data_IF_484191895378
#
_entry.id   IF_484191895378
#
_cell.length_a   1.000
_cell.length_b   1.000
_cell.length_c   1.000
_cell.angle_alpha   90.00
_cell.angle_beta   90.00
_cell.angle_gamma   90.00
#
_symmetry.space_group_name_H-M   'P 1'
#
loop_
_entity.id
_entity.type
_entity.pdbx_description
1 polymer ?
#
# COMPACT_ATOMS: atom_id res chain seq x y z
N UNK A 1 -17.67 4.67 32.49
CA UNK A 1 -16.53 5.01 31.44
C UNK A 1 -17.65 3.91 30.33
N UNK A 2 -16.77 4.53 28.85
CA UNK A 2 -17.36 3.92 27.56
C UNK A 2 -17.14 1.93 27.33
N UNK A 3 -17.73 1.29 26.93
CA UNK A 3 -17.43 -0.18 26.39
C UNK A 3 -17.13 0.39 24.95
N UNK A 4 -15.89 -0.70 24.75
CA UNK A 4 -15.23 -0.61 23.80
C UNK A 4 -14.62 -1.58 22.97
N UNK A 5 -14.65 -2.19 21.84
CA UNK A 5 -13.83 -3.38 20.95
C UNK A 5 -13.01 -2.69 20.61
N UNK A 6 -11.51 -3.38 21.37
CA UNK A 6 -10.21 -2.70 20.70
C UNK A 6 -9.79 -4.04 20.02
N UNK A 7 -9.46 -3.64 19.06
CA UNK A 7 -8.93 -4.73 17.71
C UNK A 7 -7.64 -4.62 17.41
N UNK A 8 -6.36 -5.14 18.38
CA UNK A 8 -4.47 -5.02 17.62
C UNK A 8 -4.64 -5.25 16.21
N UNK A 9 -4.69 -4.31 15.39
CA UNK A 9 -4.75 -3.82 13.93
C UNK A 9 -3.99 -2.59 14.09
N UNK A 10 -3.09 -2.61 12.73
CA UNK A 10 -2.31 -1.38 12.17
C UNK A 10 -2.75 -1.41 10.61
N UNK A 11 -2.79 -0.64 10.10
CA UNK A 11 -2.92 -0.31 8.54
C UNK A 11 -1.66 0.62 8.70
N UNK A 12 -1.02 1.14 9.08
CA UNK A 12 0.07 2.36 9.11
C UNK A 12 1.68 1.41 9.23
N UNK A 13 1.54 0.17 9.48
CA UNK A 13 3.18 -0.60 9.89
C UNK A 13 3.24 -0.08 11.21
N UNK A 14 2.59 0.45 12.57
CA UNK A 14 3.54 0.63 13.38
C UNK A 14 2.10 -0.24 14.36
N UNK A 15 2.95 0.30 15.46
CA UNK A 15 1.23 -0.96 16.58
C UNK A 15 0.46 0.30 17.03
N UNK A 16 -0.68 -0.27 16.53
CA UNK A 16 -2.06 0.36 16.25
C UNK A 16 -3.56 -0.58 17.16
N UNK A 17 -4.00 -0.26 17.28
CA UNK A 17 -5.70 -0.75 17.29
C UNK A 17 -6.73 0.47 16.68
N UNK A 18 -7.02 -0.52 16.50
CA UNK A 18 -8.58 0.36 16.04
C UNK A 18 -9.95 -0.19 17.07
N UNK A 19 -10.87 1.31 17.39
CA UNK A 19 -11.48 1.09 18.25
C UNK A 19 -12.63 1.12 17.68
N UNK A 20 -14.15 0.26 18.15
CA UNK A 20 -15.30 -0.18 17.58
C UNK A 20 -16.28 0.17 18.73
N UNK A 21 -16.88 1.35 18.55
CA UNK A 21 -17.71 1.58 19.80
C UNK A 21 -19.26 2.04 18.82
N UNK A 22 -20.46 2.12 19.60
CA UNK A 22 -22.03 2.49 19.44
C UNK A 22 -21.42 3.72 18.79
N UNK A 23 -21.97 4.12 17.95
CA UNK A 23 -21.81 5.82 17.11
C UNK A 23 -22.52 6.85 18.50
N UNK A 24 -23.49 6.39 19.04
CA UNK A 24 -23.92 7.33 20.67
C UNK A 24 -23.05 7.68 21.44
N UNK A 25 -21.81 7.00 21.55
CA UNK A 25 -20.61 7.13 22.47
C UNK A 25 -19.00 7.43 21.69
N UNK A 26 -19.48 7.30 20.63
CA UNK A 26 -18.07 8.00 19.54
C UNK A 26 -17.33 9.07 19.88
N UNK A 27 -18.55 10.52 19.93
CA UNK A 27 -17.83 11.10 20.67
C UNK A 27 -17.48 11.53 22.26
N UNK A 28 -17.82 10.47 23.64
CA UNK A 28 -17.35 10.62 24.69
C UNK A 28 -16.52 9.90 24.83
N UNK A 29 -16.04 8.85 24.22
CA UNK A 29 -14.64 7.56 23.60
C UNK A 29 -13.59 8.94 23.13
N UNK A 30 -13.86 9.50 22.02
CA UNK A 30 -12.77 10.56 21.37
C UNK A 30 -12.02 11.55 22.83
N UNK A 31 -13.39 12.32 23.33
CA UNK A 31 -13.27 13.16 24.38
C UNK A 31 -11.92 12.57 25.37
N UNK A 32 -12.65 11.07 25.94
CA UNK A 32 -12.00 11.00 26.74
C UNK A 32 -10.17 10.09 26.47
N UNK A 33 -10.34 9.90 24.88
CA UNK A 33 -9.11 9.07 24.34
C UNK A 33 -8.35 10.92 24.62
N UNK A 34 -8.71 11.69 24.22
CA UNK A 34 -8.05 13.07 23.66
C UNK A 34 -7.16 13.68 25.25
N UNK A 35 -7.95 13.59 26.41
CA UNK A 35 -8.12 13.87 27.80
C UNK A 35 -6.82 13.40 28.05
N UNK A 36 -6.67 11.88 28.02
CA UNK A 36 -5.80 11.14 28.71
C UNK A 36 -4.61 11.14 27.73
N UNK A 37 -4.54 11.55 26.70
CA UNK A 37 -3.12 11.38 25.47
C UNK A 37 -2.85 12.34 25.78
N UNK A 38 -2.81 13.34 26.30
CA UNK A 38 -2.65 14.40 26.69
C UNK A 38 -0.82 14.23 27.55
N UNK A 39 -0.98 13.25 28.38
CA UNK A 39 -0.26 12.74 29.53
C UNK A 39 0.80 11.97 28.62
N UNK A 40 0.64 11.40 26.97
CA UNK A 40 1.02 10.71 26.59
C UNK A 40 1.87 10.90 25.30
N UNK A 41 1.91 12.66 24.92
CA UNK A 41 2.08 13.61 23.37
C UNK A 41 1.25 12.89 22.64
N UNK A 42 -0.06 12.71 22.77
CA UNK A 42 -0.97 12.48 21.89
C UNK A 42 -0.71 13.39 20.58
N UNK A 43 -0.99 12.89 19.43
CA UNK A 43 -1.35 14.59 18.12
C UNK A 43 -2.13 13.60 17.18
N UNK A 44 -2.75 14.40 17.02
CA UNK A 44 -3.64 13.99 15.38
C UNK A 44 -2.98 13.78 14.25
N UNK A 45 -3.75 12.72 13.61
CA UNK A 45 -2.78 12.17 12.11
C UNK A 45 -3.62 12.24 11.45
N UNK A 46 -4.02 12.56 10.09
CA UNK A 46 -4.78 13.04 8.87
C UNK A 46 -5.13 11.92 8.09
N UNK A 47 -5.58 11.61 7.28
CA UNK A 47 -5.46 10.70 6.14
C UNK A 47 -4.57 10.89 5.17
N UNK A 48 -3.73 11.77 4.94
CA UNK A 48 -2.84 11.87 3.70
C UNK A 48 -1.07 11.01 4.74
N UNK A 49 -1.33 11.65 5.74
CA UNK A 49 -0.33 10.32 6.94
C UNK A 49 -0.59 9.56 7.24
N UNK A 50 -1.50 8.62 7.56
CA UNK A 50 -1.90 7.85 7.46
C UNK A 50 -1.81 6.79 5.74
N UNK A 51 -1.77 7.23 4.96
CA UNK A 51 -2.05 7.14 3.40
C UNK A 51 -0.50 6.74 3.56
N UNK A 52 0.78 8.07 3.27
CA UNK A 52 1.73 7.52 2.99
C UNK A 52 2.48 6.62 4.28
N UNK A 53 2.25 6.19 5.45
CA UNK A 53 2.54 5.76 5.87
C UNK A 53 2.30 3.79 5.78
N UNK A 54 0.85 3.77 5.02
CA UNK A 54 0.54 2.49 4.48
C UNK A 54 1.45 1.99 3.42
N UNK A 55 2.14 2.94 2.34
CA UNK A 55 2.62 2.98 1.73
C UNK A 55 4.10 2.38 2.04
N UNK A 56 4.43 2.92 2.54
CA UNK A 56 5.96 2.91 3.14
C UNK A 56 5.97 1.19 3.55
N UNK A 57 4.98 0.66 4.46
CA UNK A 57 4.78 -0.78 4.99
C UNK A 57 4.22 -1.80 3.45
N UNK A 58 3.90 -1.18 2.52
CA UNK A 58 3.35 -1.85 1.39
C UNK A 58 1.97 -2.79 1.72
N UNK A 59 1.45 -2.01 2.14
CA UNK A 59 0.08 -2.25 2.83
C UNK A 59 -1.05 -1.34 1.22
N UNK A 60 -1.86 -2.24 0.98
CA UNK A 60 -3.03 -1.92 -0.47
C UNK A 60 -3.88 -1.19 0.39
N UNK A 61 -4.68 -0.25 -0.92
CA UNK A 61 -5.85 0.04 -0.52
C UNK A 61 -7.14 -0.38 -1.00
N UNK A 62 -7.90 -0.88 -0.64
CA UNK A 62 -9.32 -1.43 -1.30
C UNK A 62 -10.24 -0.12 -1.48
N UNK A 63 -10.33 -0.61 -2.78
CA UNK A 63 -11.15 0.62 -3.70
C UNK A 63 -9.73 1.28 -4.98
N UNK A 64 -9.09 1.25 -4.19
CA UNK A 64 -7.48 2.63 -5.23
C UNK A 64 -6.35 1.10 -5.45
N UNK A 65 -5.88 0.14 -4.90
CA UNK A 65 -4.79 -0.41 -5.54
C UNK A 65 -5.36 -1.67 -5.77
N UNK A 66 -6.84 -2.37 -4.99
CA UNK A 66 -7.48 -3.22 -5.44
C UNK A 66 -8.55 -3.70 -5.07
N UNK A 67 -9.29 -4.40 -5.55
CA UNK A 67 -11.15 -4.15 -6.15
C UNK A 67 -11.16 -5.81 -6.50
N UNK A 68 -11.97 -6.10 -6.72
CA UNK A 68 -12.93 -7.07 -6.76
C UNK A 68 -12.09 -7.44 -8.74
N UNK A 69 -11.96 -6.85 -9.51
CA UNK A 69 -11.34 -7.11 -10.54
C UNK A 69 -9.51 -7.58 -10.17
N UNK A 70 -8.98 -8.19 -9.37
CA UNK A 70 -7.68 -7.92 -9.27
C UNK A 70 -7.71 -9.76 -8.36
N UNK A 71 -6.66 -10.41 -8.97
CA UNK A 71 -6.85 -11.99 -7.55
C UNK A 71 -5.59 -11.45 -7.00
N UNK A 72 -5.13 -11.94 -5.87
CA UNK A 72 -4.11 -12.06 -4.54
C UNK A 72 -2.64 -12.35 -5.10
N UNK A 73 -2.53 -12.88 -6.57
CA UNK A 73 -1.15 -12.98 -7.37
C UNK A 73 -0.84 -11.97 -7.90
N UNK A 74 -1.88 -11.39 -8.43
CA UNK A 74 -1.87 -9.93 -9.34
C UNK A 74 -1.70 -8.79 -8.61
N UNK A 75 -2.01 -8.91 -7.43
CA UNK A 75 -2.03 -8.30 -6.22
C UNK A 75 -1.05 -7.94 -5.14
N UNK A 76 -0.31 -8.95 -5.68
CA UNK A 76 1.26 -9.21 -4.57
C UNK A 76 1.06 -10.13 -3.00
N UNK A 77 -0.34 -10.22 -2.79
CA UNK A 77 -1.34 -11.31 -1.83
C UNK A 77 -0.50 -12.54 -1.39
N UNK A 78 -0.05 -12.88 -2.64
CA UNK A 78 0.60 -14.24 -2.40
C UNK A 78 0.66 -15.01 -0.85
N UNK A 79 1.31 -14.48 -0.20
CA UNK A 79 1.54 -14.36 1.10
C UNK A 79 0.75 -15.16 2.46
N UNK A 80 -0.54 -14.15 1.90
CA UNK A 80 -1.54 -14.17 2.65
C UNK A 80 -2.98 -15.45 2.51
N UNK A 81 -2.10 -16.23 1.24
CA UNK A 81 -2.74 -17.94 1.11
C UNK A 81 -2.29 -18.83 1.72
N UNK A 82 -2.86 -19.42 2.74
CA UNK A 82 -2.48 -20.33 2.95
C UNK A 82 -3.37 -21.78 2.49
N UNK A 83 -2.69 -22.70 1.99
CA UNK A 83 -2.73 -23.67 1.58
C UNK A 83 -2.54 -24.93 1.84
N UNK A 84 -1.72 -24.61 3.13
CA UNK A 84 -0.94 -25.90 3.80
C UNK A 84 -2.22 -26.25 5.03
N UNK A 85 -3.11 -24.91 5.16
CA UNK A 85 -3.95 -25.75 6.42
C UNK A 85 -5.09 -26.68 6.43
N UNK A 86 -5.51 -27.32 6.90
CA UNK A 86 -5.92 -28.43 6.50
C UNK A 86 -7.54 -28.40 6.80
N UNK A 87 -7.95 -27.13 6.28
CA UNK A 87 -9.49 -26.30 6.56
C UNK A 87 -9.69 -25.86 5.07
N UNK A 88 -10.82 -26.36 4.54
CA UNK A 88 -11.19 -25.43 2.99
C UNK A 88 -11.69 -23.92 3.36
N UNK A 89 -11.49 -23.56 2.12
CA UNK A 89 -11.81 -21.98 2.45
C UNK A 89 -12.47 -21.83 1.23
N UNK A 90 -13.43 -20.55 1.14
CA UNK A 90 -13.89 -19.80 -0.35
C UNK A 90 -13.46 -19.78 -1.04
N UNK A 91 -13.52 -20.00 -2.93
CA UNK A 91 -12.20 -20.05 -3.68
C UNK A 91 -10.90 -20.36 -3.79
N UNK A 92 -10.89 -21.44 -2.70
CA UNK A 92 -9.16 -21.91 -3.11
C UNK A 92 -9.27 -23.00 -4.23
N UNK A 93 -10.19 -23.47 -4.74
CA UNK A 93 -10.01 -24.07 -6.30
C UNK A 93 -9.56 -23.49 -6.84
N UNK A 94 -10.70 -21.99 -7.37
CA UNK A 94 -10.16 -20.80 -7.98
C UNK A 94 -8.73 -20.36 -7.90
N UNK A 95 -8.22 -20.48 -6.76
CA UNK A 95 -7.14 -19.93 -6.99
C UNK A 95 -5.64 -20.77 -6.90
N UNK A 96 -5.97 -22.14 -6.73
CA UNK A 96 -5.42 -23.30 -7.20
C UNK A 96 -5.28 -23.50 -8.63
N UNK A 97 -6.58 -22.74 -9.35
CA UNK A 97 -6.23 -23.23 -10.79
C UNK A 97 -5.51 -22.34 -12.00
N UNK A 98 -5.38 -20.84 -11.04
CA UNK A 98 -4.52 -20.01 -11.46
C UNK A 98 -3.21 -19.49 -10.95
N UNK A 99 -2.63 -20.49 -10.17
CA UNK A 99 -1.71 -20.42 -9.12
C UNK A 99 -0.69 -19.95 -10.42
N UNK A 100 -0.49 -20.97 -11.15
CA UNK A 100 1.23 -21.85 -11.65
C UNK A 100 0.78 -20.55 -13.52
N UNK A 101 -0.32 -19.96 -13.70
CA UNK A 101 -0.91 -19.28 -14.72
C UNK A 101 -0.15 -18.11 -15.00
N UNK A 102 0.34 -17.51 -16.30
CA UNK A 102 1.14 -16.09 -16.73
C UNK A 102 0.26 -15.15 -15.90
N UNK A 103 0.59 -14.23 -15.06
CA UNK A 103 -0.48 -12.93 -15.06
C UNK A 103 -0.48 -11.93 -15.91
N UNK A 104 -1.78 -11.56 -16.00
CA UNK A 104 -1.76 -10.46 -17.43
C UNK A 104 -1.31 -8.73 -16.30
N UNK A 105 -1.43 -8.57 -15.45
CA UNK A 105 -0.75 -7.87 -14.73
C UNK A 105 -0.59 -7.90 -13.63
N UNK A 106 0.26 -7.10 -12.96
CA UNK A 106 1.75 -7.44 -11.57
C UNK A 106 1.28 -6.03 -10.77
N UNK A 107 1.04 -5.95 -9.29
CA UNK A 107 1.56 -4.97 -8.88
C UNK A 107 3.02 -4.53 -8.28
N UNK A 108 3.28 -3.54 -8.39
CA UNK A 108 4.50 -3.10 -8.05
C UNK A 108 4.94 -1.74 -7.18
N UNK A 109 5.98 -1.68 -6.32
CA UNK A 109 6.23 -0.46 -5.98
C UNK A 109 7.12 0.01 -6.53
N UNK A 110 6.93 1.35 -6.51
CA UNK A 110 7.96 2.77 -7.30
C UNK A 110 8.60 3.47 -5.96
N UNK A 111 9.74 4.05 -6.72
CA UNK A 111 10.47 5.65 -5.71
C UNK A 111 10.85 6.51 -7.08
N UNK A 112 10.28 7.71 -6.74
CA UNK A 112 11.13 8.31 -7.92
C UNK A 112 12.70 8.80 -7.39
N UNK A 113 13.49 8.92 -8.80
CA UNK A 113 14.56 8.63 -8.55
C UNK A 113 15.24 10.34 -7.63
N UNK A 114 14.93 11.21 -8.05
CA UNK A 114 14.46 12.63 -7.52
C UNK A 114 13.23 13.30 -7.34
N UNK A 115 13.06 13.66 -5.88
CA UNK A 115 11.53 14.05 -5.14
C UNK A 115 11.96 14.95 -4.09
N UNK A 116 11.14 15.49 -3.97
CA UNK A 116 10.68 17.14 -3.02
C UNK A 116 9.43 16.57 -2.87
N UNK A 117 9.12 17.01 -0.76
CA UNK A 117 7.67 17.45 -0.96
C UNK A 117 6.94 18.29 -1.86
N UNK A 118 5.69 17.49 -2.53
CA UNK A 118 4.52 17.99 -3.63
C UNK A 118 5.49 18.12 -4.84
N UNK A 119 6.81 18.03 -5.22
CA UNK A 119 7.26 18.29 -6.15
C UNK A 119 7.87 16.77 -6.91
N UNK A 120 7.66 16.26 -7.87
CA UNK A 120 6.10 16.45 -8.51
C UNK A 120 5.41 16.07 -7.50
N UNK A 121 3.61 16.24 -7.52
CA UNK A 121 2.69 15.99 -6.80
C UNK A 121 2.36 14.46 -7.58
N UNK A 122 2.39 13.35 -7.07
CA UNK A 122 2.22 12.29 -7.54
C UNK A 122 1.55 11.30 -6.98
N UNK A 123 0.21 11.12 -7.27
CA UNK A 123 -1.18 10.87 -6.80
C UNK A 123 -1.66 9.02 -7.77
N UNK A 124 -2.26 9.45 -8.12
CA UNK A 124 -2.79 8.26 -9.03
C UNK A 124 -3.12 8.15 -10.58
N UNK A 125 -3.14 6.89 -11.09
CA UNK A 125 -3.38 6.90 -12.65
C UNK A 125 -2.73 7.49 -13.56
N UNK A 126 -1.17 7.98 -13.36
CA UNK A 126 0.15 8.44 -13.97
C UNK A 126 0.76 7.01 -14.93
N UNK A 127 0.73 7.04 -16.14
CA UNK A 127 1.44 6.06 -17.00
C UNK A 127 2.51 5.82 -16.03
N UNK A 128 3.06 4.37 -16.53
CA UNK A 128 4.15 3.84 -16.04
C UNK A 128 4.83 3.66 -17.77
N UNK A 129 5.92 3.97 -18.13
CA UNK A 129 6.50 3.84 -19.29
C UNK A 129 8.22 2.79 -19.15
N UNK A 130 8.13 1.98 -19.85
CA UNK A 130 9.47 1.48 -19.98
C UNK A 130 10.14 2.03 -21.94
N UNK A 131 11.19 2.37 -21.51
CA UNK A 131 11.56 3.26 -22.62
C UNK A 131 10.64 4.62 -23.12
N UNK A 132 9.97 3.64 -24.38
CA UNK A 132 9.17 4.80 -25.06
C UNK A 132 7.42 4.09 -24.99
N UNK A 133 7.16 2.96 -24.12
CA UNK A 133 6.06 2.01 -23.99
C UNK A 133 5.59 2.27 -22.86
N UNK A 134 4.06 2.45 -22.63
CA UNK A 134 3.04 2.58 -21.56
C UNK A 134 3.35 1.06 -20.99
N UNK A 135 3.70 0.50 -20.10
CA UNK A 135 3.73 -0.76 -19.64
C UNK A 135 2.68 -0.41 -17.69
N UNK A 136 2.05 -0.14 -17.41
CA UNK A 136 1.33 0.02 -17.07
C UNK A 136 0.85 1.30 -16.66
N UNK A 137 0.43 1.74 -15.27
CA UNK A 137 -0.16 2.86 -14.35
C UNK A 137 -0.27 2.80 -12.90
N UNK A 138 -0.24 3.72 -12.55
CA UNK A 138 -0.04 3.97 -11.17
C UNK A 138 -1.86 4.01 -10.14
N UNK A 139 -1.39 3.49 -8.70
CA UNK A 139 -2.71 3.38 -8.53
C UNK A 139 -2.68 3.96 -7.07
N UNK A 140 -1.62 4.47 -6.27
CA UNK A 140 -1.56 5.34 -5.58
C UNK A 140 -0.08 5.84 -5.46
N UNK A 141 -0.38 6.98 -5.06
CA UNK A 141 1.44 8.04 -4.75
C UNK A 141 1.00 9.01 -3.68
N UNK A 142 2.41 9.18 -3.08
CA UNK A 142 2.23 10.14 -1.94
C UNK A 142 3.91 10.34 -2.02
N UNK A 143 4.47 11.35 -1.10
CA UNK A 143 5.89 11.71 -0.43
C UNK A 143 6.21 11.49 0.92
N UNK A 144 6.71 10.38 0.83
CA UNK A 144 7.57 10.20 2.54
C UNK A 144 8.36 10.84 2.90
N UNK A 145 7.89 11.90 4.00
CA UNK A 145 8.74 12.27 4.49
C UNK A 145 10.26 11.74 5.66
N UNK A 146 9.85 10.41 5.76
CA UNK A 146 10.40 9.22 6.73
C UNK A 146 11.72 9.13 6.02
N UNK A 147 11.93 9.09 4.59
CA UNK A 147 12.54 8.51 3.52
C UNK A 147 12.94 9.16 2.66
N UNK A 148 12.37 10.45 2.66
CA UNK A 148 12.48 11.76 1.56
C UNK A 148 12.38 11.57 0.22
N UNK A 149 11.70 10.76 -0.14
CA UNK A 149 11.07 9.32 -1.56
C UNK A 149 9.56 10.09 -1.84
N UNK A 150 9.24 9.83 -3.24
CA UNK A 150 7.98 9.64 -3.48
C UNK A 150 7.85 8.41 -3.95
N UNK A 151 6.72 7.56 -3.10
CA UNK A 151 6.01 6.32 -3.60
C UNK A 151 5.25 6.48 -4.16
N UNK A 152 4.98 5.04 -4.88
CA UNK A 152 3.89 4.75 -5.60
C UNK A 152 3.92 3.32 -5.69
N UNK A 153 2.04 2.86 -5.84
CA UNK A 153 2.00 1.56 -6.37
C UNK A 153 1.24 1.76 -7.56
N UNK A 154 1.39 0.68 -8.28
CA UNK A 154 1.32 0.47 -9.67
C UNK A 154 0.92 -0.66 -10.24
N UNK A 155 0.24 -1.13 -11.17
CA UNK A 155 0.39 -2.22 -11.81
C UNK A 155 0.77 -2.27 -12.98
N UNK A 156 1.90 -3.16 -13.47
CA UNK A 156 2.42 -3.07 -15.02
C UNK A 156 1.87 -4.56 -15.36
N UNK A 157 1.89 -4.51 -16.70
CA UNK A 157 2.00 -5.60 -17.59
C UNK A 157 2.35 -6.96 -17.82
N UNK A 158 1.73 -7.87 -18.68
CA UNK A 158 2.24 -9.51 -18.97
C UNK A 158 3.75 -9.26 -19.11
N UNK A 159 4.52 -9.85 -18.44
CA UNK A 159 6.07 -10.50 -18.77
C UNK A 159 7.08 -9.36 -18.14
N UNK A 160 6.22 -8.58 -17.36
CA UNK A 160 7.07 -7.42 -16.62
C UNK A 160 7.35 -7.74 -14.85
N UNK A 161 8.57 -8.20 -14.21
CA UNK A 161 9.07 -8.08 -13.16
C UNK A 161 9.78 -7.46 -12.45
N UNK A 162 10.01 -7.84 -11.00
CA UNK A 162 10.98 -6.99 -10.50
C UNK A 162 12.51 -6.90 -11.26
N UNK A 163 12.98 -8.28 -11.12
CA UNK A 163 14.11 -8.48 -11.95
C UNK A 163 14.24 -8.44 -13.18
N UNK A 164 13.35 -8.16 -14.37
CA UNK A 164 13.39 -7.40 -15.33
C UNK A 164 13.03 -5.92 -15.75
N UNK A 165 12.73 -5.80 -14.88
CA UNK A 165 12.51 -3.71 -15.10
C UNK A 165 14.17 -3.53 -14.00
N UNK A 166 14.58 -4.20 -13.11
CA UNK A 166 15.93 -3.27 -12.24
C UNK A 166 16.54 -2.79 -12.99
N UNK A 167 16.70 -3.14 -14.19
CA UNK A 167 18.40 -2.14 -15.45
C UNK A 167 17.39 -1.68 -16.35
N UNK A 168 15.93 -1.23 -16.51
CA UNK A 168 15.39 -0.71 -17.28
C UNK A 168 15.40 0.53 -17.15
N UNK A 169 14.86 1.55 -17.93
CA UNK A 169 14.66 3.25 -17.99
C UNK A 169 12.92 3.03 -17.75
N UNK A 170 13.05 3.04 -16.39
CA UNK A 170 11.42 3.21 -16.16
C UNK A 170 11.48 4.84 -15.29
N UNK A 171 10.11 5.13 -15.68
CA UNK A 171 9.55 6.58 -15.67
C UNK A 171 7.86 6.48 -15.59
N UNK A 172 7.32 7.81 -14.77
CA UNK A 172 6.52 7.36 -14.32
C UNK A 172 6.03 9.48 -14.75
N UNK A 173 4.88 9.40 -15.61
CA UNK A 173 4.53 10.67 -16.44
C UNK A 173 3.64 11.10 -15.58
N UNK A 174 4.55 12.50 -15.23
CA UNK A 174 3.42 13.10 -14.02
C UNK A 174 3.46 14.82 -14.75
N UNK A 175 2.17 14.90 -15.28
CA UNK A 175 2.30 16.27 -15.39
C UNK A 175 2.64 16.54 -17.04
N UNK A 176 2.74 15.63 -17.37
CA UNK A 176 3.21 15.24 -18.99
C UNK A 176 4.65 15.46 -18.94
N UNK A 177 5.96 15.56 -17.94
CA UNK A 177 6.83 15.31 -18.13
C UNK A 177 7.07 13.39 -16.72
N UNK A 178 8.08 13.47 -17.43
CA UNK A 178 8.85 12.01 -17.17
C UNK A 178 9.68 12.13 -16.10
N UNK A 179 9.83 11.28 -14.62
CA UNK A 179 10.30 11.39 -14.11
C UNK A 179 10.52 9.85 -13.93
N UNK A 180 12.11 9.25 -13.95
CA UNK A 180 13.24 8.14 -13.61
C UNK A 180 12.51 7.64 -12.16
N UNK A 181 11.90 6.49 -12.16
CA UNK A 181 11.69 5.66 -11.17
C UNK A 181 12.95 4.64 -10.69
N UNK A 182 12.89 3.77 -9.42
CA UNK A 182 13.19 2.28 -9.20
C UNK A 182 12.00 1.97 -8.98
N UNK A 183 12.33 0.43 -9.42
CA UNK A 183 11.07 -0.69 -8.91
C UNK A 183 11.58 -1.42 -7.26
N UNK A 184 11.48 -1.05 -6.18
CA UNK A 184 11.53 -1.63 -5.50
C UNK A 184 10.92 -3.30 -4.81
N UNK A 185 11.77 -3.51 -4.65
CA UNK A 185 11.66 -5.02 -4.29
C UNK A 185 10.86 -5.71 -2.95
N UNK A 186 11.03 -4.79 -1.58
CA UNK A 186 10.37 -4.38 -0.37
C UNK A 186 9.81 -3.29 -0.51
N UNK A 187 8.70 -3.31 0.42
CA UNK A 187 8.42 -2.10 0.84
C UNK A 187 9.52 -1.48 2.20
N UNK A 188 9.79 0.07 2.14
CA UNK A 188 10.66 0.59 2.76
C UNK A 188 10.69 0.64 3.81
N UNK A 189 9.37 0.33 4.65
CA UNK A 189 9.25 0.10 5.83
C UNK A 189 8.99 -1.79 6.38
N UNK A 190 10.62 -1.78 6.79
CA UNK A 190 10.72 -3.39 6.41
C UNK A 190 11.25 -4.03 8.01
N UNK A 191 10.27 -2.98 9.22
CA UNK A 191 9.89 -3.51 10.34
C UNK A 191 9.64 -5.12 10.76
N UNK A 192 10.22 -5.37 11.40
CA UNK A 192 9.48 -6.95 11.72
C UNK A 192 8.69 -6.46 12.79
N UNK A 193 7.47 -6.60 13.03
CA UNK A 193 6.91 -6.61 13.92
C UNK A 193 6.67 -7.76 15.32
N UNK A 194 8.03 -8.21 15.64
CA UNK A 194 8.25 -9.35 16.35
C UNK A 194 8.75 -8.48 17.82
N UNK A 195 7.54 -7.45 18.31
CA UNK A 195 8.23 -7.50 19.73
C UNK A 195 6.89 -7.38 20.37
#
# INVERSE_FOLDING_TARGET
GVKVWAQRLSYVGELGFELYVDSSLAKDLYEILIEEGKNFELSHCGMHAMDIMRMESGFVHWGHDISPEENQYQAGLKFAISYKKNVNFIGKDALLKIKDQKLDKRMMMFTLKDSKPGEPLLLHEEPIYMDNKIIGRTTSGNYSFCYEKNLSFGYVNSGNTVETLKDKNIYIEIEKQKYPVEVLEKPLNNKDFKN
#
